data_IF_260461050114
#
_entry.id   IF_260461050114
#
_cell.length_a   1.000
_cell.length_b   1.000
_cell.length_c   1.000
_cell.angle_alpha   90.00
_cell.angle_beta   90.00
_cell.angle_gamma   90.00
#
_symmetry.space_group_name_H-M   'P 1'
#
loop_
_entity.id
_entity.type
_entity.pdbx_description
1 polymer ?
#
# COMPACT_ATOMS: atom_id res chain seq x y z
N UNK A 1 -6.21 39.27 -15.99
CA UNK A 1 -6.90 38.64 -17.21
C UNK A 1 -8.20 38.23 -16.28
N UNK A 2 -9.73 38.55 -16.71
CA UNK A 2 -10.80 38.11 -15.63
C UNK A 2 -11.47 37.16 -16.02
N UNK A 3 -12.14 36.48 -14.98
CA UNK A 3 -13.33 35.19 -15.26
C UNK A 3 -14.88 35.99 -15.26
N UNK A 4 -15.21 35.60 -16.62
CA UNK A 4 -16.85 35.84 -17.11
C UNK A 4 -17.97 35.19 -16.07
N UNK A 5 -18.22 36.35 -15.46
CA UNK A 5 -19.52 36.15 -14.49
C UNK A 5 -21.01 35.66 -15.91
N UNK A 6 -21.36 34.44 -16.07
CA UNK A 6 -22.52 33.90 -16.70
C UNK A 6 -23.56 34.34 -16.26
N UNK A 7 -24.49 35.79 -16.77
CA UNK A 7 -25.89 35.54 -16.14
C UNK A 7 -26.79 34.69 -16.43
N UNK A 8 -27.76 34.41 -15.51
CA UNK A 8 -29.11 33.72 -15.93
C UNK A 8 -29.53 32.76 -15.58
N UNK A 9 -30.21 32.56 -14.59
CA UNK A 9 -31.76 31.76 -13.97
C UNK A 9 -31.53 30.15 -14.09
N UNK A 10 -31.61 29.67 -13.30
CA UNK A 10 -33.00 28.67 -13.15
C UNK A 10 -33.00 28.27 -11.71
N UNK A 11 -34.56 28.72 -11.74
CA UNK A 11 -35.24 28.66 -10.42
C UNK A 11 -36.24 27.65 -10.52
N UNK A 12 -35.79 26.71 -9.82
CA UNK A 12 -36.59 25.22 -9.45
C UNK A 12 -35.69 24.71 -7.92
N UNK A 13 -36.36 24.44 -6.95
CA UNK A 13 -38.03 24.12 -6.74
C UNK A 13 -37.66 23.18 -6.00
N UNK A 14 -38.47 22.94 -4.78
CA UNK A 14 -39.17 21.43 -4.18
C UNK A 14 -38.00 21.63 -2.87
N UNK A 15 -38.76 21.87 -1.59
CA UNK A 15 -38.67 21.41 -0.14
C UNK A 15 -38.26 19.97 -0.17
N UNK A 16 -37.02 19.24 0.62
CA UNK A 16 -37.43 18.38 1.75
C UNK A 16 -36.14 18.70 2.33
N UNK A 17 -36.54 18.31 4.13
CA UNK A 17 -35.60 17.82 5.29
C UNK A 17 -34.50 18.15 5.17
N UNK A 18 -34.63 18.84 6.44
CA UNK A 18 -33.82 19.13 7.03
C UNK A 18 -33.36 17.70 8.07
N UNK A 19 -32.23 17.33 8.44
CA UNK A 19 -32.21 16.70 9.45
C UNK A 19 -30.62 16.20 9.89
N UNK A 20 -29.71 16.57 11.15
CA UNK A 20 -29.16 16.01 11.61
C UNK A 20 -27.46 16.19 11.00
N UNK A 21 -26.93 16.97 11.27
CA UNK A 21 -26.09 16.98 11.92
C UNK A 21 -24.55 16.40 11.75
N UNK A 22 -23.55 16.75 12.53
CA UNK A 22 -21.99 16.89 11.55
C UNK A 22 -21.37 15.82 12.52
N UNK A 23 -20.37 14.91 11.12
CA UNK A 23 -19.64 14.23 11.48
C UNK A 23 -18.48 14.34 10.74
N UNK A 24 -17.64 15.23 10.76
CA UNK A 24 -15.79 14.80 10.28
C UNK A 24 -15.50 13.85 10.48
N UNK A 25 -15.26 12.77 9.85
CA UNK A 25 -13.91 11.90 10.27
C UNK A 25 -12.94 11.22 9.00
N UNK A 26 -12.03 12.66 9.53
CA UNK A 26 -10.83 12.33 8.90
C UNK A 26 -10.55 12.00 7.06
N UNK A 27 -10.14 12.38 6.20
CA UNK A 27 -9.41 12.20 5.28
C UNK A 27 -7.95 12.30 6.17
N UNK A 28 -8.10 10.64 6.86
CA UNK A 28 -6.79 10.23 7.64
C UNK A 28 -6.29 9.31 6.20
N UNK A 29 -5.22 10.39 5.30
CA UNK A 29 -4.38 9.59 4.76
C UNK A 29 -3.85 7.97 5.21
N UNK A 30 -4.69 7.14 4.23
CA UNK A 30 -4.74 5.37 4.60
C UNK A 30 -3.01 5.28 4.24
N UNK A 31 -2.60 5.39 5.91
CA UNK A 31 -0.90 5.05 5.81
C UNK A 31 -0.71 3.76 6.16
N UNK A 32 -0.81 3.11 4.73
CA UNK A 32 -0.63 2.06 5.04
C UNK A 32 0.59 1.36 6.15
N UNK A 33 -0.26 0.36 7.18
CA UNK A 33 0.23 -0.13 8.02
C UNK A 33 2.00 -0.90 7.68
N UNK A 34 2.85 -0.08 7.62
CA UNK A 34 4.32 -0.63 7.51
C UNK A 34 4.25 -2.07 8.29
N UNK A 35 4.51 -3.00 7.84
CA UNK A 35 4.34 -4.19 8.15
C UNK A 35 5.33 -4.80 9.19
N UNK A 36 5.06 -5.60 10.27
CA UNK A 36 5.85 -6.03 11.81
C UNK A 36 7.31 -5.93 11.51
N UNK A 37 8.32 -5.87 12.17
CA UNK A 37 9.28 -5.51 11.51
C UNK A 37 10.09 -6.94 12.11
N UNK A 38 9.38 -7.72 12.59
CA UNK A 38 9.40 -9.19 12.61
C UNK A 38 9.37 -10.08 11.56
N UNK A 39 8.32 -9.55 11.00
CA UNK A 39 7.97 -10.34 9.76
C UNK A 39 8.78 -9.82 8.36
N UNK A 40 9.50 -8.79 8.61
CA UNK A 40 10.38 -7.98 7.73
C UNK A 40 11.34 -8.82 7.97
N UNK A 41 11.84 -8.67 8.73
CA UNK A 41 13.45 -9.67 9.15
C UNK A 41 13.19 -11.00 8.62
N UNK A 42 12.38 -12.18 9.04
CA UNK A 42 11.98 -13.23 8.42
C UNK A 42 11.60 -13.25 6.46
N UNK A 43 10.97 -12.01 5.95
CA UNK A 43 11.21 -12.29 5.00
C UNK A 43 12.53 -11.84 3.91
N UNK A 44 13.72 -10.74 5.26
CA UNK A 44 14.95 -10.62 4.46
C UNK A 44 15.83 -11.52 4.80
N UNK A 45 15.57 -12.32 5.85
CA UNK A 45 16.13 -13.33 5.64
C UNK A 45 16.59 -14.70 4.69
N UNK A 46 15.31 -14.96 4.19
CA UNK A 46 14.80 -15.37 3.29
C UNK A 46 15.01 -14.50 1.36
N UNK A 47 15.02 -13.97 1.83
CA UNK A 47 15.80 -13.06 0.29
C UNK A 47 17.05 -12.96 0.44
N UNK A 48 17.99 -13.23 1.31
CA UNK A 48 19.01 -13.10 1.51
C UNK A 48 20.01 -14.84 1.24
N UNK A 49 19.18 -15.53 1.61
CA UNK A 49 19.22 -17.14 1.04
C UNK A 49 18.71 -17.27 -0.44
N UNK A 50 18.35 -16.58 -1.21
CA UNK A 50 17.68 -16.80 -2.38
C UNK A 50 18.15 -15.31 -3.32
N UNK A 51 19.34 -14.92 -2.83
CA UNK A 51 19.24 -13.60 -3.99
C UNK A 51 19.88 -14.08 -5.55
N UNK A 52 20.04 -15.36 -5.55
CA UNK A 52 19.79 -15.69 -7.17
C UNK A 52 18.92 -16.49 -8.05
N UNK A 53 17.73 -16.52 -7.01
CA UNK A 53 16.36 -16.76 -7.78
C UNK A 53 15.37 -15.88 -6.50
N UNK A 54 15.24 -14.76 -6.65
CA UNK A 54 14.36 -13.76 -5.57
C UNK A 54 12.60 -14.34 -6.27
N UNK A 55 12.20 -15.10 -6.00
CA UNK A 55 10.86 -15.56 -6.81
C UNK A 55 10.55 -16.94 -5.82
N UNK A 56 9.85 -16.44 -4.44
CA UNK A 56 9.67 -17.37 -3.59
C UNK A 56 8.38 -18.55 -4.51
N UNK A 57 8.66 -19.67 -4.05
CA UNK A 57 7.45 -20.47 -4.80
C UNK A 57 6.06 -20.48 -3.81
N UNK A 58 5.27 -21.40 -4.48
CA UNK A 58 3.59 -21.21 -3.54
C UNK A 58 3.55 -21.62 -2.36
N UNK A 59 4.79 -23.08 -1.97
CA UNK A 59 5.16 -23.28 -0.68
C UNK A 59 5.74 -22.37 0.34
N UNK A 60 6.78 -21.92 -0.13
CA UNK A 60 7.18 -20.76 0.42
C UNK A 60 7.34 -19.47 1.11
N UNK A 61 5.91 -19.14 0.12
CA UNK A 61 5.05 -18.39 0.42
C UNK A 61 4.05 -18.42 1.67
N UNK A 62 3.49 -20.13 1.57
CA UNK A 62 2.90 -20.98 2.60
C UNK A 62 3.61 -20.75 3.84
N UNK A 63 4.58 -20.98 3.76
CA UNK A 63 5.77 -21.00 4.95
C UNK A 63 5.77 -19.51 5.72
N UNK A 64 5.91 -18.72 5.17
CA UNK A 64 6.32 -17.06 5.27
C UNK A 64 5.19 -16.74 5.74
N UNK A 65 3.69 -16.82 5.45
CA UNK A 65 2.72 -16.57 5.62
C UNK A 65 2.39 -17.18 7.14
N UNK A 66 2.90 -18.41 7.85
CA UNK A 66 2.34 -19.25 8.56
C UNK A 66 3.60 -18.50 9.89
N UNK A 67 4.86 -18.28 9.13
CA UNK A 67 5.81 -17.50 10.54
C UNK A 67 5.31 -15.95 10.45
N UNK A 68 4.95 -15.40 9.72
CA UNK A 68 4.72 -13.71 9.82
C UNK A 68 3.59 -13.31 9.86
N UNK A 69 2.13 -13.78 10.01
CA UNK A 69 0.81 -14.18 10.24
C UNK A 69 0.39 -13.17 9.01
N UNK A 70 0.89 -12.65 8.07
CA UNK A 70 0.56 -11.85 6.80
C UNK A 70 -0.42 -12.90 5.72
N UNK A 71 -1.11 -11.79 5.06
CA UNK A 71 -1.55 -12.48 4.02
C UNK A 71 -0.80 -12.30 2.98
N UNK A 72 -1.36 -13.81 2.19
CA UNK A 72 -0.23 -13.76 0.80
C UNK A 72 -0.32 -12.74 -0.26
N UNK A 73 -1.00 -12.14 -0.26
CA UNK A 73 -1.11 -10.58 -1.24
C UNK A 73 -0.06 -9.45 -0.04
N UNK A 74 -0.08 -9.58 0.91
CA UNK A 74 1.22 -8.81 1.74
C UNK A 74 2.58 -8.92 1.50
N UNK A 75 2.80 -10.46 1.26
CA UNK A 75 4.05 -11.34 0.90
C UNK A 75 4.44 -10.86 -0.14
N UNK A 76 3.33 -11.04 -1.37
CA UNK A 76 3.52 -10.87 -3.09
C UNK A 76 3.87 -8.76 -3.07
N UNK A 77 3.70 -8.16 -2.39
CA UNK A 77 3.35 -7.13 -2.59
C UNK A 77 4.81 -6.60 -2.06
N UNK A 78 5.16 -7.23 -0.51
CA UNK A 78 6.65 -6.67 -0.11
C UNK A 78 7.61 -7.53 -0.95
N UNK A 79 7.69 -8.44 -1.59
CA UNK A 79 8.75 -9.30 -2.33
C UNK A 79 9.07 -8.39 -3.43
N UNK A 80 7.68 -8.18 -4.23
CA UNK A 80 7.72 -7.15 -5.22
C UNK A 80 8.40 -6.07 -4.93
N UNK A 81 8.78 -5.21 -4.03
CA UNK A 81 9.24 -3.85 -3.79
C UNK A 81 10.02 -3.83 -3.18
N UNK A 82 10.92 -5.36 -2.17
CA UNK A 82 11.66 -5.42 -2.02
C UNK A 82 13.17 -5.99 -2.88
N UNK A 83 12.58 -6.82 -3.56
CA UNK A 83 13.73 -7.15 -4.90
C UNK A 83 13.73 -5.70 -5.78
N UNK A 84 12.79 -4.87 -6.14
CA UNK A 84 13.27 -3.62 -6.84
C UNK A 84 13.95 -2.75 -6.11
N UNK A 85 14.13 -2.56 -4.57
CA UNK A 85 15.14 -1.90 -4.07
C UNK A 85 16.22 -2.41 -2.83
N UNK A 86 16.08 -3.66 -3.21
CA UNK A 86 17.62 -4.25 -2.65
C UNK A 86 18.30 -5.45 -3.10
N UNK A 87 18.09 -5.97 -4.71
CA UNK A 87 18.72 -6.79 -5.50
C UNK A 87 19.83 -5.20 -5.78
N UNK A 88 19.11 -4.26 -6.53
CA UNK A 88 20.12 -3.91 -6.84
C UNK A 88 21.00 -2.95 -5.65
N UNK A 89 21.11 -2.86 -4.78
CA UNK A 89 21.78 -2.86 -3.61
C UNK A 89 23.03 -3.99 -3.22
N UNK A 90 22.56 -4.81 -3.72
CA UNK A 90 23.10 -6.33 -3.41
C UNK A 90 24.09 -6.39 -4.67
N UNK A 91 23.54 -5.77 -5.99
CA UNK A 91 24.93 -6.28 -7.15
C UNK A 91 25.33 -4.95 -7.80
N UNK A 92 25.42 -3.45 -6.72
CA UNK A 92 26.37 -2.47 -6.85
C UNK A 92 27.63 -2.27 -6.18
N UNK A 93 27.74 -4.16 -5.00
CA UNK A 93 28.41 -3.78 -4.31
C UNK A 93 30.09 -4.38 -5.19
N UNK A 94 30.24 -4.34 -6.67
CA UNK A 94 31.16 -4.76 -7.12
C UNK A 94 31.88 -3.47 -7.78
N UNK A 95 32.91 -2.71 -6.76
CA UNK A 95 34.10 -1.93 -7.29
C UNK A 95 34.90 -1.36 -6.37
#
# INVERSE_FOLDING_TARGET
>A
LYRPMKDGSDMFGESALASTSPQGSKTESKKHPSLPKEAVAMMMDWLRNHKDNPYPNDDEKAMLIKQTGLSINQINYWFTNARRRILPKWSQCKT
#
